data_IF_269743667726
#
_entry.id   IF_269743667726
#
_cell.length_a   1.000
_cell.length_b   1.000
_cell.length_c   1.000
_cell.angle_alpha   90.00
_cell.angle_beta   90.00
_cell.angle_gamma   90.00
#
_symmetry.space_group_name_H-M   'P 1'
#
loop_
_entity.id
_entity.type
_entity.pdbx_description
1 polymer ?
#
# COMPACT_ATOMS: atom_id res chain seq x y z
N UNK A 1 30.18 13.25 -16.52
CA UNK A 1 31.43 13.87 -16.20
C UNK A 1 30.84 15.00 -15.32
N UNK A 2 31.35 15.46 -14.46
CA UNK A 2 31.40 16.60 -13.42
C UNK A 2 31.45 17.91 -13.44
N UNK A 3 30.54 18.67 -13.65
CA UNK A 3 31.16 20.38 -13.69
C UNK A 3 31.10 20.83 -12.16
N UNK A 4 32.32 21.83 -12.04
CA UNK A 4 32.85 22.60 -10.99
C UNK A 4 32.11 23.64 -11.40
N UNK A 5 30.98 24.37 -10.32
CA UNK A 5 30.46 25.58 -10.04
C UNK A 5 30.80 26.72 -8.72
N UNK A 6 31.08 27.90 -8.99
CA UNK A 6 31.21 28.98 -8.28
C UNK A 6 29.69 29.07 -7.63
N UNK A 7 30.08 28.95 -5.91
CA UNK A 7 28.41 29.40 -5.17
C UNK A 7 28.86 30.40 -4.15
N UNK A 8 27.73 31.52 -3.85
CA UNK A 8 28.32 31.76 -2.56
C UNK A 8 28.60 31.23 -1.35
N UNK A 9 29.42 32.07 -0.33
CA UNK A 9 29.68 31.02 1.14
C UNK A 9 28.71 31.06 1.35
N UNK A 10 28.58 29.69 1.84
CA UNK A 10 27.44 28.90 2.77
C UNK A 10 27.81 27.95 4.09
N UNK A 11 27.40 28.30 5.40
CA UNK A 11 27.30 27.31 6.07
C UNK A 11 26.54 25.87 5.53
N UNK A 12 25.66 25.91 4.53
CA UNK A 12 24.76 24.94 3.82
C UNK A 12 25.56 24.29 2.67
N UNK A 13 26.83 23.82 2.47
CA UNK A 13 27.60 23.83 1.03
C UNK A 13 26.57 22.60 0.54
N UNK A 14 26.34 21.45 1.53
CA UNK A 14 25.68 20.80 0.35
C UNK A 14 24.05 20.95 -0.06
N UNK A 15 23.43 21.91 0.60
CA UNK A 15 22.20 22.51 -0.09
C UNK A 15 22.45 23.45 -1.52
N UNK A 16 23.65 24.16 -1.20
CA UNK A 16 24.15 25.12 -2.63
C UNK A 16 24.00 23.90 -3.50
N UNK A 17 24.91 22.92 -3.50
CA UNK A 17 25.57 21.65 -4.49
C UNK A 17 24.46 21.32 -5.11
N UNK A 18 23.21 21.13 -4.09
CA UNK A 18 21.91 20.44 -4.83
C UNK A 18 21.27 21.59 -5.46
N UNK A 19 21.13 22.58 -4.73
CA UNK A 19 19.91 23.93 -5.70
C UNK A 19 21.14 23.92 -7.23
N UNK A 20 22.01 23.89 -7.28
CA UNK A 20 22.92 23.93 -8.20
C UNK A 20 22.01 22.81 -9.36
N UNK A 21 22.22 21.89 -9.01
CA UNK A 21 22.21 20.47 -9.66
C UNK A 21 20.47 20.47 -10.21
N UNK A 22 20.02 20.72 -8.95
CA UNK A 22 18.50 20.75 -9.45
C UNK A 22 18.17 21.85 -10.77
N UNK A 23 18.95 22.79 -10.81
CA UNK A 23 19.00 23.88 -11.49
C UNK A 23 19.20 23.66 -13.07
N UNK A 24 19.11 22.00 -13.10
CA UNK A 24 20.45 21.62 -14.51
C UNK A 24 21.31 22.70 -15.08
N UNK A 25 22.09 21.92 -16.77
CA UNK A 25 22.93 22.44 -16.63
C UNK A 25 22.63 24.30 -17.14
N UNK A 26 23.91 24.99 -17.52
CA UNK A 26 23.67 26.68 -17.99
C UNK A 26 23.68 26.10 -19.38
N UNK A 27 23.23 27.11 -20.08
CA UNK A 27 23.47 27.06 -21.74
C UNK A 27 24.72 26.99 -22.05
N UNK A 28 25.83 26.74 -21.51
CA UNK A 28 27.15 26.87 -21.90
C UNK A 28 27.78 25.67 -21.72
N UNK A 29 27.49 24.65 -20.37
CA UNK A 29 27.70 23.42 -20.16
C UNK A 29 26.62 23.07 -21.02
N UNK A 30 25.49 23.05 -21.37
CA UNK A 30 25.09 21.98 -22.39
C UNK A 30 25.52 22.22 -23.93
N UNK A 31 25.93 23.61 -24.29
CA UNK A 31 26.72 23.56 -25.62
C UNK A 31 28.41 22.58 -25.71
N UNK A 32 28.90 22.45 -23.99
CA UNK A 32 29.85 21.86 -24.39
C UNK A 32 29.59 20.17 -23.76
N UNK A 33 28.33 19.47 -23.97
CA UNK A 33 27.77 18.19 -24.05
C UNK A 33 27.31 17.82 -22.82
N UNK A 34 27.49 18.82 -21.55
CA UNK A 34 26.70 17.91 -20.43
C UNK A 34 25.09 18.02 -20.80
N UNK A 35 24.70 17.16 -20.09
CA UNK A 35 23.63 16.77 -19.76
C UNK A 35 23.29 16.13 -18.50
N UNK A 36 21.62 16.47 -18.20
CA UNK A 36 21.27 15.90 -16.72
C UNK A 36 19.72 15.84 -16.89
N UNK A 37 19.22 14.68 -16.48
CA UNK A 37 17.85 14.76 -16.16
C UNK A 37 17.12 16.56 -15.95
N UNK A 38 18.03 16.74 -14.77
CA UNK A 38 17.43 18.03 -14.02
C UNK A 38 17.71 19.62 -15.05
N UNK A 39 16.33 20.50 -14.74
CA UNK A 39 16.52 21.19 -16.34
C UNK A 39 16.16 22.79 -15.20
N UNK A 40 16.12 24.02 -15.95
CA UNK A 40 15.15 25.45 -15.29
C UNK A 40 14.27 25.14 -14.72
N UNK A 41 13.10 24.02 -15.15
CA UNK A 41 11.91 23.57 -14.48
C UNK A 41 11.79 22.93 -12.76
N UNK A 42 12.64 22.39 -12.82
CA UNK A 42 13.25 21.73 -11.43
C UNK A 42 13.98 22.54 -10.34
N UNK A 43 14.38 23.52 -10.65
CA UNK A 43 15.66 24.92 -10.24
C UNK A 43 14.92 24.81 -8.87
N UNK A 44 13.70 25.35 -8.45
CA UNK A 44 12.62 25.44 -7.38
C UNK A 44 12.63 24.14 -6.49
N UNK A 45 12.62 23.09 -7.16
CA UNK A 45 11.98 22.20 -6.20
C UNK A 45 12.77 21.16 -5.61
N UNK A 46 13.98 21.40 -4.40
CA UNK A 46 14.26 20.98 -3.12
C UNK A 46 13.84 21.74 -2.33
N UNK A 47 13.56 21.09 -1.14
CA UNK A 47 12.53 21.47 -0.07
C UNK A 47 13.71 21.73 1.20
N UNK A 48 14.29 20.06 1.31
CA UNK A 48 15.44 20.60 2.28
C UNK A 48 16.60 19.37 1.99
N UNK A 49 17.44 19.87 2.77
CA UNK A 49 18.72 18.95 3.12
C UNK A 49 19.50 18.95 4.41
N UNK A 50 19.22 17.75 4.63
CA UNK A 50 20.56 17.40 6.05
C UNK A 50 21.76 16.88 6.11
N UNK A 51 22.67 16.19 6.90
CA UNK A 51 23.27 15.25 7.13
C UNK A 51 23.21 14.49 8.08
N UNK A 52 22.74 13.64 8.80
CA UNK A 52 22.97 12.70 9.78
C UNK A 52 23.44 11.38 9.55
N UNK A 53 24.45 11.30 10.66
CA UNK A 53 24.98 9.94 10.91
C UNK A 53 25.48 9.44 9.30
N UNK A 54 26.31 10.86 8.68
CA UNK A 54 27.09 9.88 7.68
C UNK A 54 25.52 9.88 6.45
N UNK A 55 24.49 10.02 6.83
CA UNK A 55 23.73 9.78 5.91
C UNK A 55 23.15 11.22 5.26
N UNK A 56 22.93 11.78 3.59
CA UNK A 56 22.68 12.93 3.27
C UNK A 56 20.97 12.35 2.39
N UNK A 57 20.24 13.02 3.41
CA UNK A 57 19.12 13.65 2.69
C UNK A 57 18.54 14.35 2.04
N UNK A 58 18.16 14.63 1.25
CA UNK A 58 17.41 14.99 0.22
C UNK A 58 15.75 15.16 0.10
N UNK A 59 15.38 15.72 0.41
CA UNK A 59 13.22 16.30 -0.21
C UNK A 59 13.13 17.18 -1.16
N UNK A 60 12.40 16.58 -1.97
CA UNK A 60 11.67 17.86 -2.83
C UNK A 60 10.39 17.97 -3.19
N UNK A 61 10.15 18.96 -3.97
CA UNK A 61 8.18 18.74 -4.07
C UNK A 61 8.16 17.91 -5.03
N UNK A 62 7.00 17.90 -5.54
CA UNK A 62 6.55 16.66 -6.68
C UNK A 62 6.91 17.22 -7.59
N UNK A 63 8.17 16.58 -8.54
CA UNK A 63 8.84 16.86 -9.79
C UNK A 63 8.66 15.57 -10.71
N UNK A 64 7.71 14.62 -10.73
CA UNK A 64 7.64 14.01 -11.38
C UNK A 64 6.99 14.18 -12.53
N UNK A 65 6.07 15.33 -12.61
CA UNK A 65 5.91 15.61 -14.20
C UNK A 65 7.15 16.33 -14.98
N UNK A 66 8.03 17.00 -14.06
CA UNK A 66 8.85 17.83 -14.82
C UNK A 66 10.44 16.42 -15.30
N UNK A 67 10.70 15.39 -14.34
CA UNK A 67 11.09 14.48 -14.71
C UNK A 67 10.38 13.11 -15.05
N UNK A 68 9.60 12.98 -16.08
CA UNK A 68 9.04 11.80 -17.11
C UNK A 68 10.16 10.79 -17.28
N UNK A 69 10.76 11.07 -18.15
CA UNK A 69 12.12 9.94 -18.54
C UNK A 69 12.89 9.47 -17.54
N UNK A 70 12.29 9.85 -16.05
CA UNK A 70 13.05 9.56 -15.30
C UNK A 70 12.99 7.61 -14.46
N UNK A 71 11.70 7.16 -15.19
CA UNK A 71 11.17 6.13 -14.28
C UNK A 71 11.67 4.62 -15.66
N UNK A 72 12.30 5.47 -16.57
CA UNK A 72 13.13 4.25 -17.46
C UNK A 72 14.24 3.62 -17.01
N UNK A 73 15.00 2.40 -16.72
CA UNK A 73 16.31 1.63 -15.62
C UNK A 73 17.28 3.10 -16.11
N UNK A 74 17.56 3.42 -17.65
CA UNK A 74 18.92 4.21 -17.56
C UNK A 74 18.32 5.47 -17.06
N UNK A 75 17.19 6.25 -16.99
CA UNK A 75 16.91 7.30 -16.08
C UNK A 75 17.02 7.66 -15.09
N UNK A 76 16.67 6.50 -14.19
CA UNK A 76 16.79 6.42 -12.99
C UNK A 76 17.87 5.80 -12.15
N UNK A 77 18.89 5.45 -12.78
CA UNK A 77 20.03 5.50 -13.16
C UNK A 77 20.99 6.84 -12.81
N UNK A 78 20.49 7.42 -14.10
CA UNK A 78 21.50 8.67 -14.51
C UNK A 78 21.01 9.57 -13.17
N UNK A 79 19.55 9.92 -13.15
CA UNK A 79 19.13 10.59 -11.55
C UNK A 79 19.78 10.22 -10.11
N UNK A 80 19.52 8.98 -9.65
CA UNK A 80 20.27 8.74 -8.54
C UNK A 80 21.87 8.71 -8.64
N UNK A 81 22.46 8.23 -9.92
CA UNK A 81 24.15 9.30 -9.49
C UNK A 81 24.27 10.52 -9.50
N UNK A 82 24.09 11.47 -10.63
CA UNK A 82 24.14 12.92 -10.12
C UNK A 82 24.08 13.30 -8.72
N UNK A 83 22.47 12.50 -7.96
CA UNK A 83 22.26 12.70 -6.49
C UNK A 83 23.19 12.29 -5.28
N UNK A 84 23.33 11.13 -5.82
CA UNK A 84 24.55 10.65 -4.98
C UNK A 84 26.13 10.93 -5.45
N UNK A 85 26.56 11.48 -7.06
CA UNK A 85 27.64 12.03 -6.64
C UNK A 85 27.94 13.29 -6.06
N UNK A 86 26.67 14.24 -5.91
CA UNK A 86 26.67 15.66 -5.49
C UNK A 86 26.63 15.66 -3.75
N UNK A 87 26.09 14.18 -3.33
CA UNK A 87 26.10 14.18 -1.92
C UNK A 87 27.40 13.46 -1.83
N UNK A 88 28.08 12.75 -2.36
CA UNK A 88 29.34 11.84 -1.85
C UNK A 88 30.18 12.72 -2.49
N UNK A 89 30.67 13.87 -3.05
CA UNK A 89 31.45 14.88 -2.86
C UNK A 89 32.09 15.27 -1.41
N UNK A 90 31.08 14.98 -0.32
CA UNK A 90 31.28 15.46 1.12
C UNK A 90 31.32 14.28 1.61
N UNK A 91 33.19 14.57 2.11
CA UNK A 91 33.42 13.11 2.63
C UNK A 91 33.01 12.48 3.68
N UNK A 92 31.90 13.12 4.39
CA UNK A 92 31.37 12.83 5.50
C UNK A 92 30.13 12.36 5.36
N UNK A 93 29.24 11.81 4.12
CA UNK A 93 28.67 11.01 3.17
C UNK A 93 28.59 10.09 3.30
N UNK A 94 28.13 9.33 3.50
CA UNK A 94 28.39 7.73 3.23
C UNK A 94 27.10 6.89 2.45
N UNK A 95 26.46 7.23 2.37
CA UNK A 95 24.97 7.30 1.77
C UNK A 95 23.62 8.28 1.93
N UNK A 96 22.49 8.07 1.06
CA UNK A 96 21.75 9.02 0.47
C UNK A 96 20.82 8.37 0.68
N UNK A 97 19.39 8.71 0.81
CA UNK A 97 18.41 9.04 1.07
C UNK A 97 17.27 9.99 0.62
N UNK A 98 16.56 9.55 -0.49
CA UNK A 98 15.81 10.87 -1.08
C UNK A 98 14.45 10.64 -0.57
N UNK A 99 13.75 11.87 -0.93
CA UNK A 99 11.68 11.92 -0.54
C UNK A 99 11.34 12.90 -1.05
N UNK A 100 9.91 12.60 -1.86
CA UNK A 100 9.18 14.26 -2.38
C UNK A 100 8.01 13.83 -1.15
N UNK A 101 8.18 14.70 -1.10
CA UNK A 101 7.24 15.97 -0.01
C UNK A 101 7.32 15.38 1.47
N UNK A 102 8.58 14.89 1.52
CA UNK A 102 8.66 13.95 2.99
C UNK A 102 8.69 12.60 2.88
N UNK A 103 8.23 12.00 2.22
CA UNK A 103 7.34 10.67 1.60
C UNK A 103 8.55 10.11 0.86
N UNK A 104 9.46 9.17 1.19
CA UNK A 104 11.14 8.44 1.14
C UNK A 104 10.12 7.13 0.57
N UNK A 105 9.28 6.19 0.81
CA UNK A 105 8.69 5.17 0.15
C UNK A 105 8.56 6.08 -1.64
N UNK A 106 7.42 7.16 -1.46
CA UNK A 106 7.60 7.75 -2.83
C UNK A 106 7.99 8.12 -3.93
N UNK A 107 9.35 8.64 -3.39
CA UNK A 107 10.51 8.93 -4.54
C UNK A 107 10.77 7.32 -4.73
N UNK A 108 10.94 6.49 -3.87
CA UNK A 108 11.62 5.02 -4.52
C UNK A 108 10.35 4.13 -5.48
N UNK A 109 9.51 4.71 -5.28
CA UNK A 109 8.49 3.77 -6.07
C UNK A 109 8.11 4.47 -7.43
N UNK A 110 8.56 5.48 -7.41
CA UNK A 110 8.53 6.31 -8.68
C UNK A 110 9.04 6.11 -9.38
N UNK A 111 10.91 5.53 -9.02
CA UNK A 111 11.98 4.97 -9.93
C UNK A 111 11.49 3.02 -9.83
N UNK A 112 10.52 2.55 -9.38
CA UNK A 112 10.75 1.16 -8.79
C UNK A 112 10.76 0.59 -8.68
N UNK A 113 12.26 1.17 -7.34
CA UNK A 113 13.25 0.79 -6.72
C UNK A 113 12.56 0.23 -5.42
N UNK A 114 12.98 -0.53 -4.32
CA UNK A 114 12.89 -0.58 -2.58
C UNK A 114 13.74 0.49 -1.88
N UNK A 115 12.69 1.31 -1.02
CA UNK A 115 13.25 2.06 -0.71
C UNK A 115 14.96 1.29 0.69
N UNK A 116 15.49 2.33 1.14
CA UNK A 116 16.80 2.45 1.96
C UNK A 116 15.40 1.81 3.04
N UNK A 117 16.73 0.34 4.07
CA UNK A 117 15.92 -0.02 5.68
C UNK A 117 16.36 1.39 6.10
N UNK A 118 14.85 0.53 6.44
CA UNK A 118 14.24 2.18 8.05
C UNK A 118 13.05 2.64 7.27
N UNK A 119 13.23 2.53 6.24
CA UNK A 119 12.11 3.47 5.38
C UNK A 119 11.08 2.79 4.65
N UNK A 120 10.94 1.86 4.74
CA UNK A 120 9.71 1.08 4.38
C UNK A 120 8.53 1.04 5.23
N UNK A 121 6.94 0.82 4.99
CA UNK A 121 6.19 0.47 5.57
C UNK A 121 6.13 0.09 7.13
N UNK A 122 5.56 1.03 8.08
CA UNK A 122 5.56 1.08 9.52
C UNK A 122 4.40 0.10 9.60
N UNK A 123 4.36 -0.04 11.15
CA UNK A 123 2.94 -0.63 12.17
C UNK A 123 1.65 0.11 11.60
N UNK A 124 2.11 1.45 11.73
CA UNK A 124 1.19 2.80 11.36
C UNK A 124 0.46 2.34 9.86
N UNK A 125 1.39 2.69 9.09
CA UNK A 125 0.62 2.20 7.95
C UNK A 125 -0.01 0.97 7.47
N UNK A 126 0.67 0.20 8.54
CA UNK A 126 -0.55 -1.40 8.43
C UNK A 126 -1.67 -1.29 9.25
N UNK A 127 -1.71 -0.14 10.41
CA UNK A 127 -3.42 0.08 11.00
C UNK A 127 -4.06 0.97 9.55
N UNK A 128 -3.48 2.12 9.24
CA UNK A 128 -4.31 2.75 8.22
C UNK A 128 -4.85 1.62 6.74
N UNK A 129 -3.90 0.88 6.56
CA UNK A 129 -4.69 0.56 5.70
C UNK A 129 -5.58 -0.71 6.02
N UNK A 130 -5.29 -1.46 7.21
CA UNK A 130 -6.86 -1.89 7.45
C UNK A 130 -7.66 -1.69 7.75
N UNK A 131 -7.79 -0.29 8.82
CA UNK A 131 -8.98 0.55 8.83
C UNK A 131 -9.69 0.65 7.69
N UNK A 132 -8.51 1.38 5.91
CA UNK A 132 -9.14 1.82 5.14
C UNK A 132 -10.19 0.52 4.11
N UNK A 133 -9.41 -0.72 4.47
CA UNK A 133 -9.76 -1.46 3.94
C UNK A 133 -11.50 -1.72 4.07
N UNK A 134 -11.58 -2.41 6.15
CA UNK A 134 -12.34 -2.22 6.85
C UNK A 134 -13.64 -2.12 6.41
N UNK A 135 -13.28 -0.20 6.50
CA UNK A 135 -14.44 0.70 5.98
C UNK A 135 -14.88 0.67 4.79
N UNK A 136 -14.23 0.55 3.64
CA UNK A 136 -14.54 0.68 2.46
C UNK A 136 -14.52 -0.41 1.52
N UNK A 137 -13.90 -1.93 1.75
CA UNK A 137 -14.45 -3.49 1.09
C UNK A 137 -15.32 -3.68 2.19
N UNK A 138 -15.09 -4.24 3.49
CA UNK A 138 -15.82 -4.58 4.37
C UNK A 138 -16.97 -3.99 4.88
N UNK A 139 -17.22 -2.54 5.16
CA UNK A 139 -18.73 -1.65 5.24
C UNK A 139 -18.75 -1.98 7.02
N UNK A 140 -17.39 -1.85 7.43
CA UNK A 140 -17.31 -1.84 8.87
C UNK A 140 -17.13 -0.22 9.39
N UNK A 141 -18.48 0.34 10.08
CA UNK A 141 -18.33 1.26 11.09
C UNK A 141 -17.54 1.45 12.04
N UNK A 142 -16.45 2.84 12.01
CA UNK A 142 -15.60 2.76 12.92
C UNK A 142 -14.92 1.86 13.28
N UNK A 143 -14.22 1.20 12.58
CA UNK A 143 -13.19 0.66 13.45
C UNK A 143 -12.35 0.88 14.02
N UNK A 144 -12.24 0.30 15.76
CA UNK A 144 -11.24 0.50 16.63
C UNK A 144 -9.82 -0.58 16.32
N UNK A 145 -8.57 0.13 16.26
CA UNK A 145 -7.86 -0.81 16.28
C UNK A 145 -7.15 -1.47 17.76
N UNK A 146 -7.29 -2.71 17.94
CA UNK A 146 -6.59 -3.15 19.29
C UNK A 146 -5.68 -2.96 19.22
N UNK A 147 -4.57 -3.80 18.55
CA UNK A 147 -3.44 -4.03 18.73
C UNK A 147 -2.72 -4.68 16.44
N UNK A 148 -1.51 -4.21 16.66
CA UNK A 148 -0.79 -4.67 15.42
C UNK A 148 0.30 -4.98 15.77
N UNK A 149 0.81 -6.05 15.13
CA UNK A 149 2.66 -6.79 15.35
C UNK A 149 2.92 -7.21 13.57
N UNK A 150 4.07 -7.34 13.96
CA UNK A 150 5.20 -7.88 12.54
C UNK A 150 4.53 -8.83 12.81
N UNK A 151 4.32 -10.70 12.06
CA UNK A 151 4.37 -11.73 11.88
C UNK A 151 6.06 -12.29 11.27
N UNK A 152 6.48 -11.41 10.13
CA UNK A 152 7.48 -11.54 9.59
C UNK A 152 7.91 -10.43 9.04
N UNK A 153 9.15 -10.52 8.18
CA UNK A 153 9.54 -8.69 7.78
C UNK A 153 8.52 -8.20 6.49
N UNK A 154 8.03 -9.16 6.46
CA UNK A 154 7.08 -9.06 5.24
C UNK A 154 5.02 -8.76 5.87
N UNK A 155 4.94 -9.61 6.58
CA UNK A 155 3.72 -9.92 6.96
C UNK A 155 3.79 -9.08 8.33
N UNK A 156 2.43 -8.49 8.46
CA UNK A 156 1.55 -7.49 9.65
C UNK A 156 0.54 -8.12 9.74
N UNK A 157 -0.11 -7.85 10.93
CA UNK A 157 -1.57 -8.53 11.24
C UNK A 157 -1.96 -7.08 12.71
N UNK A 158 -3.07 -6.96 12.48
CA UNK A 158 -3.68 -5.52 12.81
C UNK A 158 -5.27 -6.31 13.27
N UNK A 159 -5.10 -6.34 14.53
CA UNK A 159 -6.76 -7.03 15.48
C UNK A 159 -7.55 -5.06 15.31
N UNK A 160 -8.95 -5.46 15.09
CA UNK A 160 -9.62 -4.62 14.77
C UNK A 160 -11.16 -4.67 15.43
N UNK A 161 -11.90 -4.66 16.23
CA UNK A 161 -13.29 -4.76 16.45
C UNK A 161 -13.93 -3.40 16.21
N UNK A 162 -15.30 -3.33 16.02
CA UNK A 162 -16.33 -2.51 15.08
C UNK A 162 -16.48 -1.43 16.62
N UNK A 163 -17.02 -0.15 16.48
CA UNK A 163 -16.60 0.64 17.43
C UNK A 163 -17.02 0.36 19.24
N UNK A 164 -17.95 -1.02 19.20
CA UNK A 164 -18.57 -1.05 20.28
C UNK A 164 -17.36 -2.22 20.63
N UNK A 165 -17.57 -1.68 22.41
CA UNK A 165 -16.16 -2.66 23.33
C UNK A 165 -16.46 -3.62 23.48
N UNK A 166 -17.76 -4.23 23.34
CA UNK A 166 -18.30 -5.87 23.21
C UNK A 166 -18.51 -6.47 21.52
N UNK A 167 -17.52 -6.61 21.34
CA UNK A 167 -17.34 -7.56 19.69
C UNK A 167 -16.33 -8.65 19.68
N UNK A 168 -16.08 -10.06 19.01
CA UNK A 168 -14.88 -10.71 18.95
C UNK A 168 -13.81 -9.63 17.94
N UNK A 169 -12.91 -10.02 18.04
CA UNK A 169 -11.66 -9.61 17.33
C UNK A 169 -11.27 -10.27 15.61
N UNK A 170 -11.32 -9.03 15.08
CA UNK A 170 -11.51 -9.21 13.63
C UNK A 170 -9.95 -8.97 12.72
N UNK A 171 -9.47 -10.28 12.80
CA UNK A 171 -7.82 -10.03 12.79
C UNK A 171 -7.44 -9.68 11.18
N UNK A 172 -7.03 -8.82 10.38
CA UNK A 172 -6.52 -8.58 9.24
C UNK A 172 -5.09 -8.46 9.30
N UNK A 173 -4.73 -9.71 7.99
CA UNK A 173 -3.30 -9.78 7.48
C UNK A 173 -2.82 -8.77 6.36
N UNK A 174 -1.47 -8.06 6.48
CA UNK A 174 -0.72 -7.77 5.36
C UNK A 174 -0.14 -8.04 4.91
N UNK A 175 0.54 -7.95 3.79
CA UNK A 175 1.59 -8.05 3.09
C UNK A 175 1.94 -6.83 3.15
N UNK A 176 3.34 -6.62 3.16
CA UNK A 176 4.34 -5.70 2.87
C UNK A 176 4.90 -5.49 1.86
N UNK A 177 4.43 -4.20 1.04
CA UNK A 177 5.12 -4.26 0.18
C UNK A 177 6.10 -3.33 -0.08
N UNK A 178 6.85 -2.76 -1.12
CA UNK A 178 8.00 -1.52 -0.96
C UNK A 178 7.37 -0.64 -0.30
N UNK A 179 6.30 -0.07 -0.73
CA UNK A 179 5.76 1.64 -0.08
C UNK A 179 4.33 1.54 0.52
N UNK A 180 3.56 0.65 0.45
CA UNK A 180 2.62 0.12 0.90
C UNK A 180 1.73 -1.36 1.27
N UNK A 181 0.72 -1.55 1.95
CA UNK A 181 0.48 -2.87 2.67
C UNK A 181 -0.61 -3.65 1.51
N UNK A 182 -0.36 -4.49 1.73
CA UNK A 182 -1.91 -5.19 0.70
C UNK A 182 -2.85 -6.25 2.13
N UNK A 183 -3.72 -5.84 1.90
CA UNK A 183 -4.76 -6.61 2.73
C UNK A 183 -4.80 -8.41 1.99
N UNK A 184 -4.26 -8.91 2.68
CA UNK A 184 -4.09 -10.74 2.08
C UNK A 184 -5.74 -11.14 2.63
N UNK A 185 -5.94 -11.22 3.88
CA UNK A 185 -7.15 -11.77 4.30
C UNK A 185 -7.84 -10.43 5.41
N UNK A 186 -8.88 -11.18 5.74
CA UNK A 186 -9.63 -11.23 7.38
C UNK A 186 -10.14 -12.38 8.08
N UNK A 187 -9.65 -12.24 9.21
CA UNK A 187 -10.71 -13.57 9.79
C UNK A 187 -11.08 -13.06 11.21
N UNK A 188 -11.94 -13.62 11.56
CA UNK A 188 -12.40 -13.71 12.98
C UNK A 188 -13.13 -15.18 13.60
N UNK A 189 -13.09 -15.12 14.95
CA UNK A 189 -12.82 -16.44 15.71
C UNK A 189 -14.67 -17.38 15.60
N UNK A 190 -15.06 -16.42 14.93
CA UNK A 190 -16.84 -16.90 14.74
C UNK A 190 -17.51 -16.73 13.56
N UNK A 191 -16.79 -16.28 12.42
CA UNK A 191 -17.29 -16.84 10.96
C UNK A 191 -16.27 -16.81 10.10
N UNK A 192 -15.95 -18.59 10.00
CA UNK A 192 -15.03 -18.96 9.22
C UNK A 192 -15.18 -19.32 7.52
N UNK A 193 -14.87 -19.30 7.00
CA UNK A 193 -15.44 -19.30 5.14
C UNK A 193 -14.34 -20.44 4.50
N UNK A 194 -14.77 -21.87 4.30
CA UNK A 194 -14.02 -22.59 4.22
C UNK A 194 -13.88 -22.71 2.19
N UNK A 195 -15.21 -21.94 1.88
CA UNK A 195 -15.08 -21.99 0.08
C UNK A 195 -15.74 -20.98 -0.20
N UNK A 196 -15.31 -19.73 -0.58
CA UNK A 196 -13.84 -20.00 -1.35
C UNK A 196 -12.66 -19.81 -0.49
N UNK A 197 -11.70 -20.72 -1.24
CA UNK A 197 -10.61 -20.62 -0.28
C UNK A 197 -9.77 -19.81 -0.19
N UNK A 198 -8.83 -19.19 0.96
CA UNK A 198 -7.99 -18.23 0.92
C UNK A 198 -6.98 -18.50 0.76
N UNK A 199 -6.35 -17.41 -0.05
CA UNK A 199 -4.62 -17.29 -1.12
C UNK A 199 -4.22 -16.38 -0.65
N UNK A 200 -3.02 -16.35 -0.40
CA UNK A 200 -2.37 -15.05 -0.31
C UNK A 200 -1.93 -14.75 -1.89
N UNK A 201 -0.71 -15.11 -2.51
CA UNK A 201 -0.64 -15.39 -4.02
C UNK A 201 -1.54 -14.85 -4.48
N UNK A 202 -1.43 -13.78 -5.53
CA UNK A 202 -2.32 -13.56 -6.77
C UNK A 202 -2.34 -14.70 -7.80
N UNK A 203 -1.66 -15.54 -8.17
CA UNK A 203 -2.30 -16.68 -8.77
C UNK A 203 -2.33 -17.67 -8.30
N UNK A 204 -2.93 -18.22 -7.20
CA UNK A 204 -3.18 -19.17 -5.63
C UNK A 204 -4.42 -18.74 -5.59
N UNK A 205 -5.18 -17.48 -6.17
CA UNK A 205 -6.78 -16.90 -5.76
C UNK A 205 -7.76 -18.23 -6.46
N UNK A 206 -8.68 -18.42 -5.87
CA UNK A 206 -9.77 -18.95 -6.58
C UNK A 206 -10.44 -18.08 -7.25
N UNK A 207 -10.39 -19.02 -9.06
CA UNK A 207 -11.49 -18.22 -9.52
C UNK A 207 -13.52 -18.39 -9.26
N UNK A 208 -13.92 -17.08 -8.71
CA UNK A 208 -15.00 -17.58 -8.73
C UNK A 208 -16.18 -17.23 -9.96
N UNK A 209 -17.38 -18.13 -9.97
CA UNK A 209 -18.27 -17.56 -11.03
C UNK A 209 -19.66 -17.76 -10.28
N UNK A 210 -20.28 -16.91 -11.25
CA UNK A 210 -21.90 -16.97 -10.62
C UNK A 210 -22.95 -18.08 -11.09
N UNK A 211 -23.31 -18.74 -10.26
CA UNK A 211 -23.39 -18.37 -8.92
C UNK A 211 -22.35 -19.23 -8.38
N UNK A 212 -21.86 -18.92 -7.09
CA UNK A 212 -20.48 -19.09 -6.26
C UNK A 212 -20.94 -19.96 -5.19
N UNK A 213 -20.55 -20.67 -4.93
CA UNK A 213 -20.84 -21.73 -3.31
C UNK A 213 -19.72 -21.08 -2.62
N UNK A 214 -20.42 -20.91 -0.83
CA UNK A 214 -20.14 -20.25 0.16
C UNK A 214 -20.10 -21.46 0.57
N UNK A 215 -18.82 -22.21 1.45
CA UNK A 215 -19.11 -23.24 2.38
C UNK A 215 -18.16 -22.24 4.04
N UNK A 216 -18.78 -22.85 5.14
CA UNK A 216 -17.74 -23.17 6.19
C UNK A 216 -18.29 -23.09 7.60
N UNK A 217 -18.22 -22.35 8.74
CA UNK A 217 -18.89 -22.58 9.80
C UNK A 217 -18.88 -21.07 10.38
N UNK A 218 -20.06 -20.64 11.05
CA UNK A 218 -19.86 -19.14 11.92
C UNK A 218 -21.35 -19.86 13.61
N UNK A 219 -20.71 -19.00 14.09
CA UNK A 219 -21.58 -18.56 15.57
C UNK A 219 -21.96 -16.82 15.25
N UNK A 220 -23.29 -16.96 14.84
CA UNK A 220 -23.83 -15.50 14.17
C UNK A 220 -24.99 -15.22 15.45
N UNK A 221 -25.72 -13.87 15.11
CA UNK A 221 -26.94 -13.77 16.29
C UNK A 221 -28.19 -14.67 14.91
N UNK A 222 -28.84 -15.08 15.41
CA UNK A 222 -30.03 -16.09 15.08
C UNK A 222 -29.18 -16.92 13.68
N UNK A 223 -27.44 -17.19 13.84
CA UNK A 223 -27.00 -17.65 12.55
C UNK A 223 -26.96 -16.80 11.34
N UNK A 224 -27.35 -15.78 11.35
CA UNK A 224 -27.20 -15.02 10.34
C UNK A 224 -26.22 -14.50 9.60
N UNK A 225 -25.49 -14.85 8.33
CA UNK A 225 -24.47 -14.26 7.90
C UNK A 225 -24.61 -13.66 6.49
N UNK A 226 -24.60 -12.45 6.49
CA UNK A 226 -24.99 -11.43 5.54
C UNK A 226 -23.22 -11.33 4.48
N UNK A 227 -23.82 -12.23 3.06
CA UNK A 227 -22.33 -12.20 2.23
C UNK A 227 -22.25 -11.51 1.29
N UNK A 228 -21.57 -10.37 0.94
CA UNK A 228 -21.25 -9.56 0.03
C UNK A 228 -19.48 -10.22 -1.11
N UNK A 229 -20.19 -10.37 -2.32
CA UNK A 229 -19.23 -10.13 -3.65
C UNK A 229 -19.16 -8.88 -4.11
N UNK A 230 -17.37 -8.06 -3.71
CA UNK A 230 -17.33 -7.33 -3.89
C UNK A 230 -16.23 -7.06 -5.16
N UNK A 231 -15.99 -6.25 -6.16
CA UNK A 231 -14.93 -6.25 -6.78
C UNK A 231 -13.72 -5.30 -7.27
N UNK A 232 -12.71 -4.98 -7.47
CA UNK A 232 -12.25 -3.87 -7.05
C UNK A 232 -11.60 -3.74 -8.71
N UNK A 233 -11.57 -2.34 -9.09
CA UNK A 233 -11.18 -2.11 -10.50
C UNK A 233 -10.68 -0.53 -10.24
N UNK A 234 -9.38 -0.81 -10.51
CA UNK A 234 -8.39 0.29 -10.17
C UNK A 234 -8.79 1.20 -9.45
N UNK A 235 -8.57 0.34 -7.86
CA UNK A 235 -8.87 0.95 -6.73
C UNK A 235 -10.21 1.29 -6.25
N UNK A 236 -10.98 1.41 -7.37
CA UNK A 236 -12.52 1.20 -7.08
C UNK A 236 -13.21 -0.13 -6.61
N UNK A 237 -13.86 0.02 -5.43
CA UNK A 237 -14.79 -0.82 -4.92
C UNK A 237 -16.06 -1.19 -4.89
N UNK A 238 -16.43 -2.06 -5.88
CA UNK A 238 -18.08 -2.16 -6.21
C UNK A 238 -18.82 -3.50 -5.67
N UNK A 239 -19.98 -3.40 -5.09
CA UNK A 239 -20.51 -4.78 -4.57
C UNK A 239 -21.31 -5.00 -5.96
N UNK A 240 -20.68 -6.57 -6.06
CA UNK A 240 -21.43 -7.43 -7.46
C UNK A 240 -22.59 -8.00 -7.39
N UNK A 241 -22.25 -8.87 -5.64
CA UNK A 241 -23.61 -9.87 -5.84
C UNK A 241 -23.57 -9.96 -4.23
N UNK A 242 -24.49 -9.69 -3.58
CA UNK A 242 -24.82 -9.98 -2.05
C UNK A 242 -26.01 -11.69 -1.93
N UNK A 243 -25.85 -12.42 -0.80
CA UNK A 243 -26.81 -12.82 -0.01
C UNK A 243 -26.57 -13.18 1.40
N UNK A 244 -27.44 -14.43 1.47
CA UNK A 244 -26.99 -14.61 2.83
C UNK A 244 -27.27 -16.23 3.37
N UNK A 245 -26.07 -16.70 4.12
CA UNK A 245 -26.44 -18.02 4.54
C UNK A 245 -26.45 -18.25 6.10
N UNK A 246 -27.07 -19.14 6.24
CA UNK A 246 -27.14 -20.26 7.88
C UNK A 246 -26.29 -20.67 8.05
N UNK A 247 -25.41 -19.81 9.51
CA UNK A 247 -24.95 -21.49 10.36
C UNK A 247 -25.64 -21.23 11.66
N UNK A 248 -24.75 -21.32 13.15
CA UNK A 248 -25.76 -21.41 14.13
C UNK A 248 -25.52 -20.08 14.96
N UNK A 249 -26.79 -19.84 15.85
CA UNK A 249 -26.89 -18.95 16.32
C UNK A 249 -26.31 -19.21 18.10
N UNK A 250 -26.57 -20.07 18.46
CA UNK A 250 -25.84 -20.31 19.63
C UNK A 250 -24.70 -20.81 19.98
N UNK A 251 -24.38 -22.03 19.18
CA UNK A 251 -22.83 -22.23 18.90
C UNK A 251 -22.25 -22.45 17.80
N UNK A 252 -21.14 -22.71 17.24
CA UNK A 252 -20.84 -22.55 16.01
C UNK A 252 -21.14 -23.56 14.88
N UNK A 253 -21.64 -23.59 14.23
CA UNK A 253 -22.39 -24.60 13.00
C UNK A 253 -21.93 -24.15 11.30
N UNK A 254 -22.01 -25.47 10.94
CA UNK A 254 -21.70 -25.80 9.34
C UNK A 254 -23.04 -24.91 8.53
N UNK A 255 -22.08 -23.78 7.58
CA UNK A 255 -22.95 -23.10 6.37
C UNK A 255 -22.71 -23.83 5.23
N UNK A 256 -23.86 -23.63 4.11
CA UNK A 256 -24.06 -23.97 2.83
C UNK A 256 -24.58 -22.92 2.00
N UNK A 257 -24.10 -22.19 0.98
CA UNK A 257 -25.31 -21.38 0.02
C UNK A 257 -24.60 -21.27 -1.34
N UNK A 258 -25.39 -20.23 -1.95
CA UNK A 258 -25.31 -20.33 -3.56
C UNK A 258 -25.48 -18.57 -3.65
N UNK A 259 -24.27 -17.82 -3.80
CA UNK A 259 -24.44 -16.71 -3.94
C UNK A 259 -24.51 -16.15 -5.52
N UNK A 260 -24.99 -15.36 -5.92
CA UNK A 260 -25.66 -15.04 -7.54
C UNK A 260 -24.79 -13.78 -7.25
N UNK A 261 -23.98 -13.07 -8.68
CA UNK A 261 -23.16 -12.22 -8.95
C UNK A 261 -23.00 -11.78 -10.08
N UNK A 262 -22.90 -10.01 -10.63
CA UNK A 262 -22.41 -9.84 -12.13
C UNK A 262 -20.85 -10.13 -12.07
N UNK A 263 -20.85 -11.09 -12.99
CA UNK A 263 -19.41 -12.03 -13.40
C UNK A 263 -18.55 -9.99 -13.51
N UNK A 264 -17.33 -9.59 -12.80
CA UNK A 264 -16.73 -9.08 -13.28
C UNK A 264 -15.91 -9.64 -14.84
N UNK A 265 -15.28 -9.21 -15.79
CA UNK A 265 -14.60 -9.45 -16.48
C UNK A 265 -12.94 -9.71 -16.56
N UNK A 266 -12.38 -8.98 -15.06
CA UNK A 266 -11.25 -9.06 -15.32
C UNK A 266 -11.14 -8.77 -13.79
N UNK A 267 -9.63 -8.54 -12.88
CA UNK A 267 -9.54 -8.61 -11.42
C UNK A 267 -9.69 -9.53 -10.76
N UNK A 268 -9.49 -8.89 -9.54
CA UNK A 268 -9.74 -9.29 -8.09
C UNK A 268 -10.59 -8.92 -7.45
N UNK A 269 -11.24 -9.73 -6.32
CA UNK A 269 -12.39 -9.16 -5.17
C UNK A 269 -12.15 -9.82 -4.11
N UNK A 270 -13.36 -9.44 -3.42
CA UNK A 270 -13.44 -10.18 -2.43
C UNK A 270 -15.08 -11.02 -2.02
N UNK A 271 -14.83 -11.80 -1.06
CA UNK A 271 -16.14 -12.54 -0.61
C UNK A 271 -16.08 -11.80 1.12
N UNK A 272 -16.79 -11.34 1.33
CA UNK A 272 -16.85 -10.85 2.50
C UNK A 272 -18.28 -11.45 3.10
N UNK A 273 -17.73 -11.94 4.28
CA UNK A 273 -18.91 -12.87 5.41
C UNK A 273 -19.16 -12.02 6.50
N UNK A 274 -20.01 -11.54 6.84
CA UNK A 274 -20.49 -10.68 7.91
C UNK A 274 -21.31 -11.37 8.76
N UNK A 275 -21.12 -10.54 10.31
CA UNK A 275 -22.64 -10.21 10.76
C UNK A 275 -22.78 -9.23 11.26
N UNK A 276 -24.28 -8.41 11.11
CA UNK A 276 -24.75 -7.29 11.49
C UNK A 276 -24.96 -7.09 12.84
N UNK A 277 -25.33 -5.82 13.31
CA UNK A 277 -25.68 -5.83 14.80
C UNK A 277 -27.32 -5.64 14.36
N UNK A 278 -27.65 -6.19 15.49
CA UNK A 278 -29.24 -6.29 15.32
C UNK A 278 -29.96 -5.04 15.85
N UNK A 279 -29.17 -3.91 16.70
CA UNK A 279 -29.68 -2.77 17.11
C UNK A 279 -29.47 -1.54 15.95
N UNK A 280 -28.74 -1.63 14.95
CA UNK A 280 -28.38 -0.75 14.01
C UNK A 280 -27.46 -1.09 12.60
N UNK A 281 -27.87 -2.53 12.68
CA UNK A 281 -27.09 -2.88 10.61
C UNK A 281 -26.33 -3.10 10.77
N UNK A 282 -24.92 -2.24 11.87
CA UNK A 282 -23.57 -1.95 11.94
C UNK A 282 -22.66 -3.48 11.68
N UNK A 283 -21.94 -3.87 10.87
CA UNK A 283 -20.88 -4.70 10.71
C UNK A 283 -20.04 -4.93 11.70
N UNK A 284 -20.56 -5.56 12.86
CA UNK A 284 -20.10 -6.07 13.97
C UNK A 284 -18.51 -6.86 13.88
N UNK A 285 -18.92 -8.60 12.50
CA UNK A 285 -17.73 -9.34 12.84
C UNK A 285 -17.58 -9.64 11.18
N UNK A 286 -16.33 -9.81 10.85
CA UNK A 286 -16.19 -10.07 8.87
C UNK A 286 -15.02 -11.00 9.20
N UNK A 287 -15.37 -11.80 8.45
CA UNK A 287 -14.31 -12.77 7.21
C UNK A 287 -14.49 -12.45 6.17
N UNK A 288 -13.69 -12.01 5.08
CA UNK A 288 -12.81 -11.83 4.22
C UNK A 288 -12.33 -12.16 3.66
N UNK A 289 -12.20 -13.23 2.15
CA UNK A 289 -11.55 -14.05 1.61
C UNK A 289 -11.06 -13.48 -0.03
N UNK A 290 -9.90 -12.92 -0.28
CA UNK A 290 -9.73 -12.56 -1.60
C UNK A 290 -9.99 -13.47 -2.81
N UNK A 291 -10.60 -13.37 -3.90
CA UNK A 291 -11.00 -14.12 -4.91
C UNK A 291 -10.55 -13.17 -6.10
N UNK A 292 -10.04 -14.22 -7.11
CA UNK A 292 -10.12 -13.49 -8.59
C UNK A 292 -11.62 -14.02 -9.31
N UNK A 293 -11.96 -13.20 -10.51
CA UNK A 293 -12.77 -13.46 -11.34
C UNK A 293 -12.84 -13.86 -12.43
N UNK A 294 -11.25 -13.78 -12.89
CA UNK A 294 -10.76 -14.41 -14.12
C UNK A 294 -9.20 -14.87 -13.65
N UNK A 295 -9.01 -15.78 -14.34
CA UNK A 295 -7.27 -16.53 -13.95
C UNK A 295 -6.25 -15.11 -14.26
N UNK A 296 -5.62 -15.22 -12.73
CA UNK A 296 -4.70 -14.63 -12.58
C UNK A 296 -3.30 -14.85 -13.73
N UNK A 297 -2.20 -13.86 -13.96
CA UNK A 297 -1.29 -14.31 -14.30
C UNK A 297 -0.29 -14.62 -13.73
N UNK A 298 0.72 -16.00 -13.56
CA UNK A 298 1.80 -16.45 -12.72
C UNK A 298 2.59 -15.72 -12.26
#
# INVERSE_FOLDING_TARGET
MAVSRTVPESPKVATAALRQLVSGPTRAERHDGYRSPFSKATAGMLRSVKIKNRVGYADFRDYREELRNSTSSAGSAALLAELDATFKQFGTVRSTVYSINGDVPAFYEWLQMTPPDGFGPTLADARRAARAFLTDVAGMRDPVVRASRWRSDFIATVDVRAGSPTGPISTVTLGKGKSSFTVLDVTTGTIVVDRPAAAITPSDLEVVTSPMTISGRALAFEGNVAVRVVAIRNGTVRQVGAGQVIGGGDVMRPFTGQISFTTPKSGTGWVVASERSARDGTIIKVTAVRVAFVQQPA
#
